data_IF_792226283258
#
_entry.id   IF_792226283258
#
_cell.length_a   1.000
_cell.length_b   1.000
_cell.length_c   1.000
_cell.angle_alpha   90.00
_cell.angle_beta   90.00
_cell.angle_gamma   90.00
#
_symmetry.space_group_name_H-M   'P 1'
#
loop_
_entity.id
_entity.type
_entity.pdbx_description
1 polymer ?
#
# COMPACT_ATOMS: atom_id res chain seq x y z
N UNK A 1 3.27 4.89 17.94
CA UNK A 1 1.99 3.65 17.09
C UNK A 1 2.59 2.97 15.86
N UNK A 2 2.65 1.92 16.06
CA UNK A 2 2.75 0.43 14.76
C UNK A 2 2.27 1.05 13.66
N UNK A 3 2.29 2.07 12.69
CA UNK A 3 1.95 2.19 11.74
C UNK A 3 2.22 1.32 10.71
N UNK A 4 1.96 -0.01 11.01
CA UNK A 4 1.55 -0.93 9.72
C UNK A 4 0.51 -0.52 8.84
N UNK A 5 0.33 0.08 7.60
CA UNK A 5 -0.30 0.47 6.76
C UNK A 5 -1.36 -0.38 6.58
N UNK A 6 -2.31 -0.79 7.28
CA UNK A 6 -3.16 -2.22 7.17
C UNK A 6 -5.30 -1.22 6.98
N UNK A 7 -4.79 0.17 7.22
CA UNK A 7 -6.36 0.85 6.58
C UNK A 7 -5.56 2.09 5.87
N UNK A 8 -7.18 2.27 4.83
CA UNK A 8 -7.23 3.76 5.10
C UNK A 8 -8.41 4.33 5.09
N UNK A 9 -8.93 5.59 5.53
CA UNK A 9 -9.87 6.19 5.49
C UNK A 9 -10.22 6.95 4.63
N UNK A 10 -11.37 6.92 4.11
CA UNK A 10 -11.98 7.51 3.07
C UNK A 10 -12.60 8.60 3.40
N UNK A 11 -12.79 9.85 2.51
CA UNK A 11 -13.02 11.18 2.48
C UNK A 11 -14.61 10.84 3.26
N UNK A 12 -15.69 10.13 3.82
CA UNK A 12 -16.80 10.21 4.01
C UNK A 12 -16.26 9.81 5.47
N UNK A 13 -15.01 9.07 5.96
CA UNK A 13 -14.49 8.54 7.40
C UNK A 13 -14.86 7.59 7.17
N UNK A 14 -15.52 6.41 6.51
CA UNK A 14 -15.23 5.21 6.23
C UNK A 14 -14.03 4.35 5.96
N UNK A 15 -13.47 3.66 7.11
CA UNK A 15 -12.29 3.31 7.00
C UNK A 15 -12.26 1.80 6.43
N UNK A 16 -11.15 1.04 5.57
CA UNK A 16 -11.07 0.06 4.96
C UNK A 16 -10.06 -0.40 5.05
N UNK A 17 -10.04 -1.63 4.95
CA UNK A 17 -8.66 -2.64 5.53
C UNK A 17 -7.70 -2.82 4.10
N UNK A 18 -6.87 -2.70 3.89
CA UNK A 18 -6.06 -3.04 3.26
C UNK A 18 -5.16 -3.83 3.12
N UNK A 19 -4.25 -4.65 2.37
CA UNK A 19 -3.06 -5.64 2.55
C UNK A 19 -1.94 -5.00 1.91
N UNK A 20 -0.92 -4.70 2.51
CA UNK A 20 0.13 -3.83 1.74
C UNK A 20 1.19 -4.80 1.21
N UNK A 21 1.15 -6.04 1.27
CA UNK A 21 2.00 -7.02 1.13
C UNK A 21 1.62 -7.48 -0.22
N UNK A 22 2.42 -7.63 -1.23
CA UNK A 22 1.37 -8.12 -2.51
C UNK A 22 1.34 -9.98 -2.50
N UNK A 23 0.29 -10.61 -2.67
CA UNK A 23 -0.16 -11.94 -2.79
C UNK A 23 0.20 -12.29 -4.05
N UNK A 24 0.26 -12.60 -5.01
CA UNK A 24 0.19 -13.55 -6.73
C UNK A 24 -0.79 -13.58 -6.68
N UNK A 25 -1.29 -14.43 -5.93
CA UNK A 25 -2.76 -15.27 -6.20
C UNK A 25 -3.96 -14.78 -6.38
N UNK A 26 -4.24 -13.34 -5.47
CA UNK A 26 -5.04 -12.08 -5.45
C UNK A 26 -4.75 -11.39 -6.64
N UNK A 27 -3.58 -10.58 -7.31
CA UNK A 27 -3.21 -10.12 -8.37
C UNK A 27 -3.97 -10.57 -9.38
N UNK A 28 -3.83 -12.16 -9.81
CA UNK A 28 -4.12 -12.68 -10.80
C UNK A 28 -5.83 -12.75 -10.67
N UNK A 29 -6.18 -12.82 -9.84
CA UNK A 29 -7.46 -12.89 -8.86
C UNK A 29 -8.29 -11.60 -9.95
N UNK A 30 -8.08 -10.41 -9.16
CA UNK A 30 -7.63 -8.82 -9.31
C UNK A 30 -7.79 -8.76 -10.88
N UNK A 31 -6.65 -9.14 -11.91
CA UNK A 31 -6.26 -9.20 -13.02
C UNK A 31 -7.26 -9.48 -14.23
N UNK A 32 -8.26 -10.43 -13.96
CA UNK A 32 -9.95 -10.67 -14.23
C UNK A 32 -10.60 -9.86 -14.70
N UNK A 33 -11.20 -8.90 -13.48
CA UNK A 33 -11.56 -7.93 -13.72
C UNK A 33 -11.15 -6.15 -14.01
N UNK A 34 -10.09 -6.07 -13.02
CA UNK A 34 -9.50 -4.56 -12.77
C UNK A 34 -7.83 -4.86 -13.80
N UNK A 35 -7.36 -4.40 -14.55
CA UNK A 35 -6.29 -4.17 -15.57
C UNK A 35 -5.08 -3.76 -14.44
N UNK A 36 -4.03 -4.74 -14.11
CA UNK A 36 -3.16 -4.77 -12.91
C UNK A 36 -1.95 -4.30 -13.86
N UNK A 37 -1.84 -4.41 -15.59
CA UNK A 37 -0.55 -4.07 -16.19
C UNK A 37 0.05 -2.86 -15.87
N UNK A 38 -0.26 -1.72 -15.65
CA UNK A 38 0.08 -0.49 -15.43
C UNK A 38 0.96 -0.34 -14.24
N UNK A 39 0.28 -1.37 -13.11
CA UNK A 39 0.97 -1.74 -11.61
C UNK A 39 2.03 -2.25 -11.35
N UNK A 40 2.01 -3.30 -12.36
CA UNK A 40 3.47 -4.16 -12.55
C UNK A 40 4.67 -3.66 -13.64
N UNK A 41 4.25 -2.84 -14.35
CA UNK A 41 5.15 -2.13 -15.12
C UNK A 41 6.58 -1.54 -13.98
N UNK A 42 7.83 -1.89 -14.33
CA UNK A 42 8.75 -1.43 -13.71
C UNK A 42 9.66 -1.04 -14.83
N UNK A 43 9.04 0.55 -14.30
CA UNK A 43 9.96 1.83 -14.81
C UNK A 43 11.24 2.27 -14.46
N UNK A 44 12.10 1.19 -15.10
CA UNK A 44 13.64 1.10 -15.18
C UNK A 44 14.01 1.90 -15.60
N UNK A 45 14.00 3.06 -15.47
CA UNK A 45 14.29 4.37 -15.86
C UNK A 45 16.25 4.80 -14.70
N UNK A 46 17.35 4.84 -15.94
CA UNK A 46 18.37 4.78 -15.09
C UNK A 46 19.27 5.53 -14.14
N UNK A 47 18.36 6.26 -13.32
CA UNK A 47 18.83 7.17 -11.84
C UNK A 47 17.87 7.22 -10.73
N UNK A 48 16.37 6.66 -11.16
CA UNK A 48 15.69 7.12 -10.20
C UNK A 48 13.95 6.41 -11.23
N UNK A 49 13.30 5.29 -10.01
CA UNK A 49 12.52 4.66 -9.76
C UNK A 49 11.02 5.81 -9.64
N UNK A 50 10.66 6.25 -10.71
CA UNK A 50 9.42 7.73 -10.66
C UNK A 50 8.54 6.83 -10.80
N UNK A 51 7.49 6.61 -9.45
CA UNK A 51 6.10 5.94 -9.29
C UNK A 51 5.15 7.28 -10.09
N UNK A 52 4.43 7.17 -11.16
CA UNK A 52 3.33 7.64 -11.74
C UNK A 52 2.17 7.85 -10.89
N UNK A 53 1.13 8.75 -10.93
CA UNK A 53 0.27 8.98 -9.96
C UNK A 53 -0.64 7.83 -10.55
N UNK A 54 -0.45 6.95 -11.47
CA UNK A 54 -1.70 6.37 -11.74
C UNK A 54 -1.09 4.83 -11.26
N UNK A 55 0.26 4.96 -11.38
CA UNK A 55 0.59 3.14 -10.68
C UNK A 55 0.35 3.77 -8.70
N UNK A 56 0.78 4.82 -8.73
CA UNK A 56 0.15 5.02 -7.13
C UNK A 56 -1.13 4.45 -7.01
N UNK A 57 -2.10 5.07 -7.59
CA UNK A 57 -3.38 4.87 -7.41
C UNK A 57 -4.04 3.69 -7.58
N UNK A 58 -3.90 2.90 -8.74
CA UNK A 58 -3.60 1.04 -8.75
C UNK A 58 -2.97 0.69 -7.90
N UNK A 59 -1.49 0.89 -7.15
CA UNK A 59 -1.00 0.34 -5.65
C UNK A 59 -2.20 0.59 -4.79
N UNK A 60 -2.83 1.84 -4.51
CA UNK A 60 -3.55 2.13 -3.24
C UNK A 60 -4.35 0.74 -3.64
N UNK A 61 -5.76 0.96 -4.56
CA UNK A 61 -6.22 -0.20 -5.20
C UNK A 61 -6.35 -1.23 -4.93
N UNK A 62 -4.91 -1.49 -5.22
CA UNK A 62 -4.73 -3.36 -4.97
C UNK A 62 -4.40 -3.83 -3.31
N UNK A 63 -3.84 -3.21 -2.97
CA UNK A 63 -3.84 -2.97 -1.21
C UNK A 63 -5.35 -3.33 -1.12
N UNK A 64 -6.22 -2.37 -0.54
CA UNK A 64 -7.68 -2.44 -0.60
C UNK A 64 -8.16 -4.15 -0.93
N UNK A 65 -8.26 -3.90 -2.32
CA UNK A 65 -9.02 -4.88 -2.91
C UNK A 65 -8.08 -6.63 -2.77
N UNK A 66 -7.09 -6.67 -2.31
CA UNK A 66 -6.48 -7.97 -1.89
C UNK A 66 -6.76 -8.36 -0.12
N UNK A 67 -7.24 -7.08 0.15
CA UNK A 67 -8.08 -7.30 1.91
C UNK A 67 -9.84 -7.85 1.74
N UNK A 68 -9.95 -6.90 0.36
CA UNK A 68 -11.86 -7.13 0.88
C UNK A 68 -11.89 -8.03 -0.87
N UNK A 69 -11.79 -9.16 -0.74
CA UNK A 69 -11.83 -9.84 -2.60
C UNK A 69 -13.15 -10.58 -2.41
N UNK A 70 -14.08 -10.28 -1.58
CA UNK A 70 -15.77 -10.67 -1.87
C UNK A 70 -16.83 -9.58 -1.69
N UNK A 71 -16.61 -8.58 -1.06
CA UNK A 71 -17.51 -7.48 -1.08
C UNK A 71 -16.28 -6.29 -1.30
N UNK A 72 -16.44 -5.63 -1.79
CA UNK A 72 -15.42 -4.53 -2.82
C UNK A 72 -16.21 -3.65 -3.55
N UNK A 73 -15.70 -1.77 -3.16
CA UNK A 73 -15.74 -0.96 -3.98
C UNK A 73 -15.34 -1.12 -5.32
N UNK A 74 -15.57 -0.56 -6.68
CA UNK A 74 -14.91 -0.91 -7.66
C UNK A 74 -13.79 -0.08 -7.52
N UNK A 75 -12.85 0.58 -8.77
CA UNK A 75 -11.95 1.45 -8.64
C UNK A 75 -12.42 3.13 -9.01
N UNK A 76 -13.02 2.93 -9.40
CA UNK A 76 -13.37 4.52 -9.49
C UNK A 76 -14.73 5.40 -8.55
N UNK A 77 -15.09 4.10 -7.73
CA UNK A 77 -15.89 4.26 -6.31
C UNK A 77 -14.82 4.70 -5.14
N UNK A 78 -13.34 3.81 -5.37
CA UNK A 78 -12.84 3.83 -4.71
C UNK A 78 -11.65 4.88 -4.53
N UNK A 79 -11.58 5.55 -5.68
CA UNK A 79 -10.95 6.67 -5.90
C UNK A 79 -11.45 8.08 -5.49
N UNK A 80 -12.42 8.19 -6.09
CA UNK A 80 -13.91 9.11 -5.91
C UNK A 80 -13.80 9.70 -3.91
N UNK A 81 -13.80 8.61 -3.29
CA UNK A 81 -13.74 8.47 -2.08
C UNK A 81 -12.10 8.62 -1.32
N UNK A 82 -11.09 8.02 -1.84
CA UNK A 82 -10.37 8.06 -1.28
C UNK A 82 -9.33 9.65 -1.88
N UNK A 83 -8.95 10.29 -0.55
CA UNK A 83 -8.13 11.65 -0.58
C UNK A 83 -6.98 11.06 -0.96
N UNK A 84 -6.45 11.30 -2.51
CA UNK A 84 -5.22 10.72 -2.94
C UNK A 84 -3.91 11.04 -2.35
N UNK A 85 -3.24 11.06 -1.56
CA UNK A 85 -1.45 10.89 -0.89
C UNK A 85 -0.85 10.28 -1.95
N UNK A 86 -0.19 11.03 -2.92
CA UNK A 86 1.05 10.01 -3.47
C UNK A 86 2.45 9.61 -2.84
N UNK A 87 2.23 10.54 -0.84
CA UNK A 87 3.00 9.42 -0.02
C UNK A 87 2.81 8.40 -0.10
N UNK A 88 1.33 8.19 0.78
CA UNK A 88 0.84 6.98 1.02
C UNK A 88 0.83 6.11 -0.37
N UNK A 89 0.48 6.38 -1.59
CA UNK A 89 0.31 5.26 -2.59
C UNK A 89 2.22 4.85 -2.96
N UNK A 90 3.41 6.00 -2.98
CA UNK A 90 4.76 5.73 -3.09
C UNK A 90 4.99 4.70 -1.99
N UNK A 91 4.57 4.36 -0.80
CA UNK A 91 4.44 3.52 0.22
C UNK A 91 4.07 2.57 0.25
N UNK A 92 3.01 2.23 -0.49
CA UNK A 92 1.81 0.95 -0.76
C UNK A 92 2.35 0.15 -1.92
N UNK A 93 2.61 1.31 -3.48
CA UNK A 93 3.63 0.56 -4.07
C UNK A 93 4.77 0.10 -3.96
N UNK A 94 5.96 0.58 -3.01
CA UNK A 94 7.24 0.16 -2.67
C UNK A 94 7.05 -1.68 -1.63
N UNK A 95 6.02 -1.36 -0.69
CA UNK A 95 6.06 -2.46 0.37
C UNK A 95 4.81 -3.79 -0.63
N UNK A 96 4.48 -3.48 -1.62
CA UNK A 96 4.37 -4.40 -2.65
C UNK A 96 5.31 -5.35 -3.63
N UNK A 97 6.02 -3.90 -4.02
CA UNK A 97 6.75 -4.29 -5.33
C UNK A 97 8.66 -4.52 -4.94
N UNK A 98 8.86 -4.27 -3.64
CA UNK A 98 10.02 -4.31 -3.61
C UNK A 98 10.62 -4.87 -1.86
N UNK A 99 11.14 -6.20 -1.90
CA UNK A 99 11.36 -6.83 -0.86
C UNK A 99 12.11 -6.10 0.12
N UNK A 100 13.50 -5.60 -0.34
CA UNK A 100 14.24 -4.77 -0.12
C UNK A 100 13.46 -3.11 1.10
N UNK A 101 12.30 -2.83 0.37
CA UNK A 101 11.79 -1.76 1.00
C UNK A 101 10.40 -2.27 2.20
N UNK A 102 10.16 -3.78 1.71
CA UNK A 102 9.78 -4.61 2.72
C UNK A 102 10.72 -4.70 4.01
N UNK A 103 12.08 -5.22 3.71
CA UNK A 103 12.92 -5.52 4.72
C UNK A 103 13.39 -4.08 5.67
N UNK A 104 13.57 -3.15 4.94
CA UNK A 104 14.14 -1.99 5.52
C UNK A 104 12.76 -0.66 6.71
N UNK A 105 12.00 -1.02 5.39
CA UNK A 105 10.51 -0.64 6.29
C UNK A 105 10.48 -1.69 7.90
N UNK A 106 10.75 -2.73 7.49
CA UNK A 106 10.42 -3.64 9.14
C UNK A 106 11.35 -3.06 9.81
N UNK A 107 12.48 -3.31 9.62
CA UNK A 107 14.15 -2.80 10.45
C UNK A 107 13.14 -1.07 11.17
N UNK A 108 13.40 -0.63 10.14
CA UNK A 108 12.83 1.59 11.04
C UNK A 108 11.80 0.92 11.86
N UNK A 109 10.68 0.57 11.59
CA UNK A 109 9.58 0.07 12.52
C UNK A 109 10.14 -0.31 13.93
N UNK A 110 11.22 -1.22 13.53
CA UNK A 110 11.67 -2.33 14.69
C UNK A 110 12.69 -1.69 15.62
N UNK A 111 13.07 -0.75 15.40
CA UNK A 111 13.84 0.80 15.71
C UNK A 111 13.07 1.29 16.42
N UNK A 112 11.90 1.50 16.16
CA UNK A 112 11.01 2.94 15.95
C UNK A 112 10.00 2.25 17.56
N UNK A 113 9.79 0.96 17.56
CA UNK A 113 9.12 -0.12 18.25
C UNK A 113 9.83 0.19 20.07
N UNK A 114 11.58 -0.37 19.41
CA UNK A 114 12.10 -0.26 20.50
C UNK A 114 12.75 0.99 21.56
N UNK A 115 12.60 2.18 20.54
CA UNK A 115 12.91 3.01 21.09
C UNK A 115 11.89 3.63 21.93
N UNK A 116 10.37 3.21 21.74
CA UNK A 116 9.31 4.11 22.50
C UNK A 116 9.20 2.97 23.60
N UNK A 117 9.69 1.41 23.57
CA UNK A 117 9.68 0.45 24.63
C UNK A 117 11.07 0.63 25.92
N UNK A 118 12.13 1.72 25.33
CA UNK A 118 13.27 1.59 26.36
C UNK A 118 12.70 3.20 26.78
N UNK A 119 11.84 3.90 26.50
CA UNK A 119 11.46 5.39 26.73
C UNK A 119 10.31 4.95 27.91
N UNK A 120 9.53 3.80 27.72
CA UNK A 120 8.27 3.38 29.01
C UNK A 120 9.22 2.41 30.15
N UNK A 121 10.27 1.88 29.75
CA UNK A 121 11.30 1.27 30.71
C UNK A 121 12.03 2.13 31.64
N UNK A 122 12.13 3.33 31.47
CA UNK A 122 13.07 4.48 32.51
C UNK A 122 11.69 5.42 33.33
N UNK A 123 10.43 4.84 33.13
CA UNK A 123 9.61 5.71 34.08
C UNK A 123 9.22 4.85 35.41
#
# INVERSE_FOLDING_TARGET
MNDEMNQLELTDGTVVSIEPKLNLKKLMMINRDFDTNEFAKLSIGDKSMDITVVQGAKAAYIAYRQANMNDYMDYYEFIDRWDFDMAAATQLYNMMMFKKAREDYQKTFDRQAKMIAVKNEKK
#
